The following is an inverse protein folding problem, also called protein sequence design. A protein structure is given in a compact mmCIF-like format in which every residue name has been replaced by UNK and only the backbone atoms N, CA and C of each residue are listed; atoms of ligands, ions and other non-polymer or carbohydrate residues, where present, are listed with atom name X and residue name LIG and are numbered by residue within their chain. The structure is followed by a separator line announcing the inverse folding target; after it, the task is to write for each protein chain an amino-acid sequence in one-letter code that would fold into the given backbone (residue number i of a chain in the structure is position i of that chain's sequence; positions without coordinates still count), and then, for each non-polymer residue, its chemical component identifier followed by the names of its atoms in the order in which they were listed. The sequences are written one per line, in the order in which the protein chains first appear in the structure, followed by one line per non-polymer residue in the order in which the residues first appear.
data_IF_961443845177
#
_entry.id   IF_961443845177
#
_cell.length_a   1.000
_cell.length_b   1.000
_cell.length_c   1.000
_cell.angle_alpha   90.00
_cell.angle_beta   90.00
_cell.angle_gamma   90.00
#
_symmetry.space_group_name_H-M   'P 1'
#
loop_
_entity.id
_entity.type
_entity.pdbx_description
1 polymer ?
#
# COMPACT_ATOMS: atom_id res chain seq x y z
N UNK A 1 -5.90 -6.17 9.17
CA UNK A 1 -6.08 -6.15 7.97
C UNK A 1 -5.76 -4.78 6.99
N UNK A 2 -5.29 -4.84 5.89
CA UNK A 2 -4.64 -3.52 5.28
C UNK A 2 -5.62 -2.41 5.26
N UNK A 3 -5.38 -0.96 5.99
CA UNK A 3 -6.22 0.51 5.37
C UNK A 3 -6.13 1.23 4.32
N UNK A 4 -6.98 0.33 3.33
CA UNK A 4 -6.86 0.85 2.09
C UNK A 4 -6.94 2.32 1.74
N UNK A 5 -7.42 3.33 2.77
CA UNK A 5 -8.08 4.89 2.70
C UNK A 5 -6.64 5.30 2.90
N UNK A 6 -5.71 5.03 3.88
CA UNK A 6 -4.55 5.40 4.56
C UNK A 6 -3.69 5.01 3.57
N UNK A 7 -3.73 3.89 2.77
CA UNK A 7 -2.94 3.57 1.34
C UNK A 7 -2.79 4.68 0.02
N UNK A 8 -3.92 5.14 0.01
CA UNK A 8 -4.57 6.80 -0.87
C UNK A 8 -3.82 7.56 -0.21
N UNK A 9 -4.36 8.49 0.94
CA UNK A 9 -3.85 8.87 1.68
C UNK A 9 -2.55 9.31 1.41
N UNK A 10 -1.60 8.31 1.84
CA UNK A 10 -0.38 8.86 1.52
C UNK A 10 0.37 8.63 0.70
N UNK A 11 -0.25 8.38 -0.67
CA UNK A 11 0.06 7.95 -2.18
C UNK A 11 0.03 9.48 -2.69
N UNK A 12 -1.62 9.83 -2.50
CA UNK A 12 -1.40 11.17 -2.73
C UNK A 12 -0.70 12.16 -2.11
N UNK A 13 -0.50 12.28 -0.65
CA UNK A 13 0.24 13.26 0.11
C UNK A 13 1.76 13.39 -0.79
N UNK A 14 2.04 12.28 -1.22
CA UNK A 14 3.27 12.45 -2.58
C UNK A 14 3.36 12.74 -3.75
N UNK A 15 2.18 12.90 -3.79
CA UNK A 15 1.95 13.08 -5.36
C UNK A 15 2.15 12.21 -6.31
N UNK A 16 1.54 11.20 -5.90
CA UNK A 16 1.64 9.57 -6.55
C UNK A 16 0.53 9.47 -7.27
N UNK A 17 0.91 9.25 -8.77
CA UNK A 17 -0.41 8.41 -9.46
C UNK A 17 -0.28 6.64 -8.65
N UNK A 18 -1.25 6.25 -9.00
CA UNK A 18 -1.06 4.69 -9.22
C UNK A 18 -0.02 3.77 -9.81
N UNK A 19 -0.38 4.79 -11.14
CA UNK A 19 1.03 3.95 -12.15
C UNK A 19 2.07 4.85 -11.38
N UNK A 20 2.59 6.06 -11.00
CA UNK A 20 4.06 6.14 -10.50
C UNK A 20 3.88 5.00 -9.26
N UNK A 21 3.39 4.14 -8.33
CA UNK A 21 3.16 3.57 -7.44
C UNK A 21 3.88 1.99 -8.11
N UNK A 22 3.19 1.75 -9.43
CA UNK A 22 3.76 0.31 -9.95
C UNK A 22 5.03 0.45 -10.61
N UNK A 23 5.33 1.60 -11.27
CA UNK A 23 6.40 1.91 -12.10
C UNK A 23 7.79 1.82 -11.06
N UNK A 24 7.58 2.24 -9.70
CA UNK A 24 8.33 2.40 -8.30
C UNK A 24 8.75 1.11 -7.66
N UNK A 25 7.69 0.21 -7.81
CA UNK A 25 8.13 -1.30 -7.11
C UNK A 25 8.29 -2.10 -8.25
N UNK A 26 8.25 -1.43 -9.54
CA UNK A 26 9.06 -2.40 -10.58
C UNK A 26 10.76 -2.44 -10.08
N UNK A 27 11.19 -1.41 -9.30
CA UNK A 27 12.78 -1.45 -9.15
C UNK A 27 13.21 -2.68 -8.59
N UNK A 28 14.31 -3.20 -9.25
CA UNK A 28 15.17 -4.43 -9.09
C UNK A 28 15.34 -4.73 -6.91
N UNK A 29 15.56 -3.61 -7.08
CA UNK A 29 15.95 -3.58 -4.94
C UNK A 29 14.71 -3.94 -4.32
N UNK A 30 13.51 -4.27 -4.84
CA UNK A 30 12.51 -4.79 -4.23
C UNK A 30 12.24 -6.35 -5.02
N UNK A 31 11.55 -6.89 -3.88
CA UNK A 31 11.49 -8.68 -4.00
C UNK A 31 9.61 -8.81 -4.58
N UNK A 32 9.34 -7.78 -4.80
CA UNK A 32 8.02 -8.16 -5.36
C UNK A 32 7.53 -6.10 -5.87
N UNK A 33 6.95 -6.57 -7.13
CA UNK A 33 5.58 -5.00 -7.36
C UNK A 33 4.36 -5.26 -7.25
N UNK A 34 4.02 -3.92 -7.29
CA UNK A 34 2.57 -4.27 -7.43
C UNK A 34 1.71 -3.18 -8.47
N UNK A 35 0.79 -4.06 -9.61
CA UNK A 35 0.01 -3.77 -10.15
C UNK A 35 -0.65 -2.20 -10.26
N UNK A 36 -0.97 -1.24 -10.73
CA UNK A 36 -1.88 -0.47 -10.94
C UNK A 36 -2.96 -0.96 -10.61
N UNK A 37 -3.60 -2.31 -10.95
CA UNK A 37 -5.27 -2.57 -10.79
C UNK A 37 -4.77 -3.32 -9.40
N UNK A 38 -3.74 -3.96 -8.83
CA UNK A 38 -3.72 -4.38 -7.73
C UNK A 38 -3.91 -3.18 -6.18
N UNK A 39 -3.07 -2.06 -6.93
CA UNK A 39 -3.06 -0.87 -5.85
C UNK A 39 -4.64 -0.08 -5.58
N UNK A 40 -4.89 -0.27 -6.82
CA UNK A 40 -6.74 0.33 -6.72
C UNK A 40 -7.49 -0.61 -6.07
N UNK A 41 -7.66 -2.30 -6.14
CA UNK A 41 -7.75 -3.09 -5.43
C UNK A 41 -8.15 -2.91 -3.58
N UNK A 42 -6.74 -2.87 -3.55
CA UNK A 42 -6.55 -2.81 -2.13
C UNK A 42 -6.80 -0.86 -1.20
N UNK A 43 -6.87 -0.61 -2.46
CA UNK A 43 -7.37 1.20 -1.69
C UNK A 43 -8.86 1.01 -1.64
N UNK A 44 -9.56 0.45 -2.45
CA UNK A 44 -10.85 -0.01 -2.57
C UNK A 44 -11.38 -0.64 -1.10
N UNK A 45 -10.37 -1.80 -0.71
CA UNK A 45 -10.39 -2.55 0.31
C UNK A 45 -11.34 -3.79 0.29
N UNK A 46 -11.36 -4.15 -1.63
CA UNK A 46 -11.20 -5.49 -1.84
C UNK A 46 -10.59 -6.48 -2.23
N UNK A 47 -9.26 -5.99 -2.08
CA UNK A 47 -8.40 -6.87 -1.43
C UNK A 47 -7.80 -7.36 -0.62
N UNK A 48 -8.31 -8.74 -0.12
CA UNK A 48 -8.15 -9.08 1.25
C UNK A 48 -6.84 -10.10 1.40
N UNK A 49 -6.30 -9.96 2.38
CA UNK A 49 -4.95 -10.51 2.70
C UNK A 49 -3.61 -10.43 1.87
N UNK A 50 -3.37 -9.03 1.17
CA UNK A 50 -2.06 -9.03 0.51
C UNK A 50 -0.46 -9.81 1.53
N UNK A 51 0.33 -10.22 0.65
CA UNK A 51 1.39 -10.49 1.31
C UNK A 51 2.51 -9.79 2.11
N UNK A 52 3.06 -10.36 3.18
CA UNK A 52 3.73 -9.11 3.97
C UNK A 52 4.80 -8.47 3.33
N UNK A 53 5.66 -9.20 2.05
CA UNK A 53 6.18 -8.28 0.94
C UNK A 53 5.94 -7.79 0.38
N UNK A 54 4.68 -7.51 -0.56
CA UNK A 54 3.81 -6.21 -0.24
C UNK A 54 3.35 -4.98 0.47
N UNK A 55 3.21 -5.68 1.73
CA UNK A 55 2.90 -4.46 2.38
C UNK A 55 4.27 -3.83 2.76
N UNK A 56 5.50 -4.80 3.32
CA UNK A 56 6.56 -3.91 3.02
C UNK A 56 7.38 -2.77 2.07
N UNK A 57 6.86 -3.62 0.88
CA UNK A 57 6.78 -2.54 -0.28
C UNK A 57 6.39 -1.38 -0.73
N UNK A 58 5.21 -1.55 -0.06
CA UNK A 58 4.12 -0.37 -0.07
C UNK A 58 4.57 0.61 1.30
N UNK A 59 4.61 -0.12 2.49
CA UNK A 59 5.35 0.80 3.86
C UNK A 59 6.69 1.69 2.60
N UNK A 60 7.29 1.05 2.10
CA UNK A 60 8.92 1.36 1.64
C UNK A 60 9.16 3.07 0.63
N UNK A 61 7.73 3.02 -0.57
CA UNK A 61 7.34 3.87 -0.92
C UNK A 61 6.53 4.63 -0.58
N UNK A 62 5.74 4.73 0.09
CA UNK A 62 4.73 5.56 0.36
C UNK A 62 5.58 6.07 2.00
N UNK A 63 6.74 5.80 2.59
CA UNK A 63 7.47 6.40 3.69
C UNK A 63 6.84 6.62 4.98
N UNK A 64 6.12 5.33 5.13
CA UNK A 64 5.31 5.52 6.22
C UNK A 64 5.73 4.08 6.83
N UNK A 65 5.24 4.02 8.02
CA UNK A 65 5.39 2.44 9.17
C UNK A 65 4.34 1.37 8.62
N UNK A 66 4.76 0.19 8.69
CA UNK A 66 4.04 -0.77 8.11
C UNK A 66 2.42 -0.73 9.03
N UNK A 67 2.78 -0.25 10.73
CA UNK A 67 1.46 -0.03 11.26
C UNK A 67 0.59 1.33 11.07
N UNK A 68 1.34 2.10 10.19
CA UNK A 68 0.50 3.17 10.05
C UNK A 68 -0.55 2.64 8.70
N UNK A 69 -0.15 1.32 8.19
CA UNK A 69 -0.91 0.68 7.09
C UNK A 69 -1.98 -0.46 7.41
N UNK A 70 -1.78 -0.63 8.77
CA UNK A 70 -3.07 -1.54 9.34
C UNK A 70 -4.00 -1.13 9.78
N UNK A 71 -5.37 -1.61 9.72
CA UNK A 71 -6.32 -1.42 10.65
C UNK A 71 -6.20 -1.81 11.95
N UNK A 72 -5.94 -0.62 12.98
CA UNK A 72 -6.29 -1.05 14.40
C UNK A 72 -7.81 -1.41 14.96
N UNK A 73 -7.79 -3.08 14.98
CA UNK A 73 -9.14 -3.29 15.45
C UNK A 73 -9.39 -2.82 16.87
N UNK A 74 -8.77 -2.49 17.80
CA UNK A 74 -8.82 -2.22 18.67
C UNK A 74 -9.13 -0.49 19.19
N UNK A 75 -9.63 0.13 17.98
CA UNK A 75 -10.44 1.69 18.35
C UNK A 75 -12.21 1.22 18.49
N UNK A 76 -12.33 0.14 18.59
CA UNK A 76 -14.08 -0.01 18.95
C UNK A 76 -14.36 -1.28 19.95
N UNK A 77 -13.47 -1.54 20.65
CA UNK A 77 -13.53 -2.16 22.09
C UNK A 77 -13.68 -0.81 23.53
#
# INVERSE_FOLDING_TARGET
MLNGKKIREFRLSLGYTAKDIESLTKNPKYKTSISKSYLEELERGDKKNPSLQKVVVLASILRCKIDDLILNSDAYM
#
